data_IF_471379293014
#
_entry.id   IF_471379293014
#
_cell.length_a   1.000
_cell.length_b   1.000
_cell.length_c   1.000
_cell.angle_alpha   90.00
_cell.angle_beta   90.00
_cell.angle_gamma   90.00
#
_symmetry.space_group_name_H-M   'P 1'
#
loop_
_entity.id
_entity.type
_entity.pdbx_description
1 polymer ?
#
# COMPACT_ATOMS: atom_id res chain seq x y z
N UNK A 1 -2.33 23.38 31.46
CA UNK A 1 -2.81 24.19 30.09
C UNK A 1 -1.21 23.63 29.19
N UNK A 2 -0.66 23.53 29.29
CA UNK A 2 0.69 23.17 28.71
C UNK A 2 0.85 21.91 28.48
N UNK A 3 0.28 21.02 29.36
CA UNK A 3 0.89 19.20 29.02
C UNK A 3 -0.40 19.42 27.99
N UNK A 4 -1.67 19.97 27.80
CA UNK A 4 -3.19 19.32 27.33
C UNK A 4 -2.69 19.83 25.68
N UNK A 5 -1.40 20.39 25.68
CA UNK A 5 -1.22 21.63 24.18
C UNK A 5 -0.12 20.45 23.52
N UNK A 6 0.61 19.76 24.56
CA UNK A 6 1.68 18.92 24.03
C UNK A 6 1.29 17.75 23.64
N UNK A 7 -0.19 16.99 24.43
CA UNK A 7 -0.51 15.94 23.65
C UNK A 7 -1.14 16.72 22.35
N UNK A 8 -1.64 17.35 22.00
CA UNK A 8 -2.49 17.60 21.09
C UNK A 8 -1.88 18.02 20.01
N UNK A 9 -0.17 18.16 20.25
CA UNK A 9 0.90 18.42 18.87
C UNK A 9 1.41 17.28 18.69
N UNK A 10 1.38 15.88 19.81
CA UNK A 10 1.98 15.08 19.12
C UNK A 10 0.94 14.07 18.29
N UNK A 11 -0.39 13.95 18.71
CA UNK A 11 -1.23 13.85 18.19
C UNK A 11 -1.51 14.27 16.57
N UNK A 12 -0.99 15.54 16.47
CA UNK A 12 -1.36 16.03 15.03
C UNK A 12 0.16 15.94 14.44
N UNK A 13 1.46 15.58 14.51
CA UNK A 13 2.31 15.20 13.98
C UNK A 13 2.48 13.56 14.01
N UNK A 14 2.06 13.17 14.54
CA UNK A 14 1.29 11.52 14.61
C UNK A 14 0.53 11.42 12.99
N UNK A 15 -0.57 12.02 13.10
CA UNK A 15 -1.42 12.17 11.90
C UNK A 15 -0.68 12.88 10.56
N UNK A 16 -0.03 13.84 10.67
CA UNK A 16 0.95 14.04 9.87
C UNK A 16 1.68 13.20 9.01
N UNK A 17 2.51 12.03 9.36
CA UNK A 17 3.63 11.76 9.37
C UNK A 17 2.41 10.44 8.75
N UNK A 18 1.55 9.94 9.48
CA UNK A 18 0.36 8.79 8.72
C UNK A 18 -0.01 9.04 7.49
N UNK A 19 -0.29 10.47 7.18
CA UNK A 19 -0.54 11.28 5.77
C UNK A 19 0.23 11.23 5.14
N UNK A 20 1.54 11.49 5.46
CA UNK A 20 2.45 11.87 4.34
C UNK A 20 2.72 9.96 4.02
N UNK A 21 3.13 9.05 4.56
CA UNK A 21 3.10 7.50 4.57
C UNK A 21 1.87 6.74 3.76
N UNK A 22 0.57 7.37 4.43
CA UNK A 22 -0.20 6.64 3.16
C UNK A 22 -0.04 7.11 1.46
N UNK A 23 0.19 8.67 1.93
CA UNK A 23 -0.06 9.12 0.05
C UNK A 23 1.31 8.71 -0.61
N UNK A 24 2.83 8.25 0.32
CA UNK A 24 3.65 7.55 -0.15
C UNK A 24 3.33 5.85 -0.84
N UNK A 25 2.29 5.50 0.03
CA UNK A 25 1.83 3.92 -0.22
C UNK A 25 0.67 4.17 -1.46
N UNK A 26 -0.08 5.69 -1.71
CA UNK A 26 -0.84 5.69 -3.38
C UNK A 26 -0.03 5.54 -4.29
N UNK A 27 1.00 6.43 -4.43
CA UNK A 27 2.43 6.50 -5.44
C UNK A 27 2.77 5.56 -6.09
N UNK A 28 3.09 4.16 -4.55
CA UNK A 28 3.60 2.84 -5.15
C UNK A 28 2.75 2.07 -5.27
N UNK A 29 1.57 1.94 -4.89
CA UNK A 29 0.55 1.44 -5.17
C UNK A 29 0.29 0.76 -6.64
N UNK A 30 0.03 2.11 -7.71
CA UNK A 30 0.35 1.76 -8.68
C UNK A 30 0.66 1.05 -9.87
N UNK A 31 2.71 1.08 -9.08
CA UNK A 31 4.06 0.69 -9.86
C UNK A 31 3.79 -0.94 -9.43
N UNK A 32 3.04 -1.35 -8.65
CA UNK A 32 3.22 -2.55 -7.65
C UNK A 32 2.02 -3.61 -8.63
N UNK A 33 1.06 -2.88 -8.89
CA UNK A 33 -0.09 -3.97 -9.61
C UNK A 33 0.34 -3.90 -10.91
N UNK A 34 1.15 -2.64 -11.79
CA UNK A 34 1.39 -3.04 -13.02
C UNK A 34 2.72 -3.96 -13.26
N UNK A 35 3.68 -3.78 -12.17
CA UNK A 35 4.42 -4.62 -12.77
C UNK A 35 3.98 -6.24 -11.72
N UNK A 36 3.22 -6.41 -10.84
CA UNK A 36 3.24 -8.03 -10.51
C UNK A 36 2.49 -8.65 -11.42
N UNK A 37 1.16 -7.72 -12.70
CA UNK A 37 0.64 -8.46 -13.88
C UNK A 37 1.92 -8.25 -15.12
N UNK A 38 2.54 -7.34 -15.46
CA UNK A 38 3.62 -7.86 -16.19
C UNK A 38 4.62 -9.10 -15.93
N UNK A 39 4.85 -9.40 -14.51
CA UNK A 39 5.65 -10.43 -14.10
C UNK A 39 4.54 -12.12 -14.56
N UNK A 40 3.34 -11.82 -13.80
CA UNK A 40 2.39 -12.99 -14.35
C UNK A 40 2.53 -13.42 -15.40
N UNK A 41 2.11 -12.06 -16.77
CA UNK A 41 1.84 -12.08 -18.25
C UNK A 41 3.47 -12.94 -18.55
N UNK A 42 4.77 -12.53 -18.41
CA UNK A 42 5.76 -13.12 -18.32
C UNK A 42 5.59 -14.78 -18.75
N UNK A 43 5.18 -14.90 -16.98
CA UNK A 43 5.60 -16.53 -16.76
C UNK A 43 4.46 -17.03 -17.50
N UNK A 44 3.45 -16.54 -17.46
CA UNK A 44 2.13 -17.10 -18.39
C UNK A 44 2.98 -17.85 -19.91
N UNK A 45 3.49 -16.52 -20.92
CA UNK A 45 3.94 -16.62 -22.07
C UNK A 45 5.66 -17.71 -22.09
N UNK A 46 5.48 -17.49 -21.01
CA UNK A 46 7.03 -18.40 -20.81
C UNK A 46 6.90 -19.95 -20.46
N UNK A 47 5.31 -20.51 -20.36
CA UNK A 47 4.67 -21.98 -20.26
C UNK A 47 4.58 -22.16 -18.25
N UNK A 48 4.91 -21.45 -17.87
CA UNK A 48 4.33 -21.45 -16.03
C UNK A 48 3.47 -20.86 -15.68
N UNK A 49 2.97 -20.36 -14.70
CA UNK A 49 1.97 -19.75 -14.21
C UNK A 49 1.52 -19.89 -13.07
N UNK A 50 0.99 -20.93 -11.97
CA UNK A 50 0.53 -21.32 -11.16
C UNK A 50 1.71 -20.41 -10.17
N UNK A 51 3.07 -20.62 -9.69
CA UNK A 51 3.67 -19.87 -8.59
C UNK A 51 3.34 -17.88 -8.52
N UNK A 52 3.37 -17.77 -10.10
CA UNK A 52 3.23 -16.29 -10.14
C UNK A 52 1.89 -15.45 -10.17
N UNK A 53 0.50 -16.47 -10.30
CA UNK A 53 -0.44 -16.58 -10.22
C UNK A 53 -0.99 -16.09 -8.51
N UNK A 54 -0.02 -17.17 -7.71
CA UNK A 54 -0.27 -17.01 -6.44
C UNK A 54 0.33 -15.40 -5.57
N UNK A 55 1.81 -15.50 -6.07
CA UNK A 55 2.32 -13.98 -5.94
C UNK A 55 1.76 -13.10 -6.41
N UNK A 56 0.83 -12.25 -7.64
CA UNK A 56 0.36 -12.05 -8.50
C UNK A 56 -1.12 -11.56 -7.40
N UNK A 57 -1.88 -12.26 -6.65
CA UNK A 57 -2.77 -12.35 -5.60
C UNK A 57 -2.19 -12.10 -4.45
N UNK A 58 -1.18 -12.02 -4.25
CA UNK A 58 -0.88 -11.89 -2.78
C UNK A 58 -0.38 -10.32 -2.71
N UNK A 59 0.41 -9.86 -3.66
CA UNK A 59 0.45 -8.30 -3.97
C UNK A 59 -0.46 -7.50 -3.88
N UNK A 60 -1.72 -8.12 -4.66
CA UNK A 60 -2.55 -7.22 -4.85
C UNK A 60 -3.37 -6.78 -3.59
N UNK A 61 -3.92 -8.06 -3.07
CA UNK A 61 -4.63 -8.44 -1.82
C UNK A 61 -3.97 -7.60 -1.01
N UNK A 62 -2.58 -7.31 -0.70
CA UNK A 62 -1.41 -6.50 0.19
C UNK A 62 -1.97 -4.84 -0.62
N UNK A 63 -2.04 -4.64 -1.48
CA UNK A 63 -2.70 -3.43 -1.99
C UNK A 63 -3.74 -2.75 -2.07
N UNK A 64 -4.67 -3.91 -2.02
CA UNK A 64 -6.29 -3.78 -1.70
C UNK A 64 -6.40 -3.21 0.13
N UNK A 65 -5.37 -4.01 1.06
CA UNK A 65 -5.69 -3.62 1.83
C UNK A 65 -4.95 -2.12 2.52
N UNK A 66 -4.05 -1.71 2.00
CA UNK A 66 -3.58 -0.47 1.72
C UNK A 66 -4.33 0.59 1.45
N UNK A 67 -5.49 0.48 -0.18
CA UNK A 67 -6.29 0.89 -0.09
C UNK A 67 -7.35 1.44 1.34
N UNK A 68 -8.02 -0.20 1.98
CA UNK A 68 -9.02 0.16 2.62
C UNK A 68 -8.34 1.13 3.86
N UNK A 69 -6.86 0.63 4.35
CA UNK A 69 -6.71 1.70 5.30
C UNK A 69 -6.15 3.13 4.85
N UNK A 70 -6.27 3.29 4.05
CA UNK A 70 -6.58 4.80 3.72
C UNK A 70 -7.73 4.84 3.46
N UNK A 71 -8.69 4.38 3.15
CA UNK A 71 -9.58 4.95 3.22
C UNK A 71 -10.52 5.09 4.44
N UNK A 72 -9.83 5.81 5.18
CA UNK A 72 -10.52 5.85 6.78
C UNK A 72 -11.28 7.29 6.46
N UNK A 73 -12.24 7.13 6.75
CA UNK A 73 -13.60 8.54 6.75
C UNK A 73 -13.15 9.53 7.60
#
# INVERSE_FOLDING_TARGET
MALMKEDALEARILQDQLADLRAGLFVSMPISTVLSGLILTAQVLSGGGFGAAIWFLVVNAINVGRLALGHQP
#
